data_IF_743720071797
#
_entry.id   IF_743720071797
#
_cell.length_a   1.000
_cell.length_b   1.000
_cell.length_c   1.000
_cell.angle_alpha   90.00
_cell.angle_beta   90.00
_cell.angle_gamma   90.00
#
_symmetry.space_group_name_H-M   'P 1'
#
loop_
_entity.id
_entity.type
_entity.pdbx_description
1 polymer ?
#
# COMPACT_ATOMS: atom_id res chain seq x y z
N UNK A 1 26.98 -47.51 6.01
CA UNK A 1 27.23 -45.98 6.03
C UNK A 1 27.83 -45.27 7.75
N UNK A 2 29.25 -44.81 6.96
CA UNK A 2 30.13 -43.90 8.10
C UNK A 2 28.91 -43.09 9.21
N UNK A 3 28.87 -43.14 10.54
CA UNK A 3 27.97 -42.59 11.01
C UNK A 3 29.07 -40.85 11.16
N UNK A 4 29.99 -40.74 10.99
CA UNK A 4 30.89 -39.92 11.06
C UNK A 4 30.41 -39.22 9.95
N UNK A 5 30.55 -39.67 8.50
CA UNK A 5 29.87 -39.49 7.57
C UNK A 5 28.48 -38.85 6.92
N UNK A 6 27.58 -39.14 7.82
CA UNK A 6 26.25 -39.20 7.54
C UNK A 6 26.17 -38.21 8.35
N UNK A 7 26.56 -37.93 9.65
CA UNK A 7 26.48 -36.49 10.49
C UNK A 7 27.19 -35.03 10.19
N UNK A 8 28.18 -35.38 9.33
CA UNK A 8 28.61 -34.04 8.31
C UNK A 8 27.99 -33.61 6.85
N UNK A 9 27.34 -34.76 6.32
CA UNK A 9 26.06 -34.88 5.37
C UNK A 9 24.95 -33.62 5.99
N UNK A 10 24.64 -33.96 7.16
CA UNK A 10 23.35 -33.30 7.54
C UNK A 10 23.53 -32.04 8.12
N UNK A 11 24.83 -31.90 8.94
CA UNK A 11 25.28 -30.51 8.90
C UNK A 11 25.62 -29.72 7.77
N UNK A 12 25.99 -30.25 6.94
CA UNK A 12 26.12 -28.88 5.58
C UNK A 12 24.56 -28.59 5.11
N UNK A 13 23.87 -30.22 5.03
CA UNK A 13 22.73 -29.56 4.40
C UNK A 13 21.53 -28.58 5.26
N UNK A 14 21.88 -28.89 6.62
CA UNK A 14 21.30 -27.69 7.66
C UNK A 14 21.93 -26.70 7.44
N UNK A 15 22.89 -25.92 7.40
CA UNK A 15 23.87 -25.02 7.32
C UNK A 15 23.60 -24.43 5.68
N UNK A 16 23.35 -25.12 4.97
CA UNK A 16 22.95 -24.61 3.52
C UNK A 16 21.56 -24.01 3.11
N UNK A 17 20.27 -25.15 4.55
CA UNK A 17 19.19 -24.69 4.29
C UNK A 17 18.88 -23.18 5.03
N UNK A 18 20.17 -23.11 6.39
CA UNK A 18 19.77 -21.68 6.91
C UNK A 18 20.50 -20.31 6.21
N UNK A 19 21.49 -21.01 5.41
CA UNK A 19 21.72 -19.57 4.41
C UNK A 19 20.76 -19.45 3.55
N UNK A 20 20.38 -20.21 3.16
CA UNK A 20 18.91 -19.89 1.69
C UNK A 20 17.98 -19.28 2.50
N UNK A 21 17.28 -19.51 3.42
CA UNK A 21 16.38 -19.05 4.66
C UNK A 21 16.34 -17.39 4.58
N UNK A 22 17.91 -17.41 4.89
CA UNK A 22 18.21 -15.99 5.26
C UNK A 22 17.79 -15.05 4.34
N UNK A 23 18.30 -15.33 3.26
CA UNK A 23 17.93 -14.25 1.46
C UNK A 23 16.19 -14.53 1.61
N UNK A 24 15.55 -14.78 2.09
CA UNK A 24 14.45 -13.86 1.73
C UNK A 24 13.32 -13.44 2.92
N UNK A 25 14.26 -12.43 3.71
CA UNK A 25 14.23 -11.35 4.22
C UNK A 25 13.37 -10.43 3.12
N UNK A 26 12.31 -10.20 2.94
CA UNK A 26 11.57 -8.88 2.98
C UNK A 26 12.28 -7.32 2.96
N UNK A 27 13.31 -6.93 2.03
CA UNK A 27 13.61 -5.78 2.58
C UNK A 27 12.56 -4.71 2.47
N UNK A 28 12.22 -4.31 3.94
CA UNK A 28 11.45 -2.84 4.06
C UNK A 28 12.35 -2.40 3.85
N UNK A 29 13.44 -1.60 2.57
CA UNK A 29 14.14 -0.78 2.77
C UNK A 29 13.87 0.60 3.57
N UNK A 30 14.29 1.41 3.78
CA UNK A 30 14.52 2.40 4.66
C UNK A 30 13.65 3.63 4.02
N UNK A 31 12.61 3.97 5.11
CA UNK A 31 11.64 4.89 4.19
C UNK A 31 12.44 6.14 3.80
N UNK A 32 12.13 6.88 2.73
CA UNK A 32 13.10 8.12 1.97
C UNK A 32 12.57 9.37 3.26
N UNK A 33 14.28 9.73 3.73
CA UNK A 33 14.42 10.95 4.25
C UNK A 33 13.65 12.22 3.36
N UNK A 34 13.18 13.05 4.18
CA UNK A 34 12.65 14.24 3.95
C UNK A 34 13.51 15.02 2.63
N UNK A 35 15.16 15.17 2.74
CA UNK A 35 16.32 15.39 2.09
C UNK A 35 16.26 15.01 1.01
N UNK A 36 15.61 13.53 0.42
CA UNK A 36 15.57 12.67 -0.70
C UNK A 36 14.77 12.69 -1.34
N UNK A 37 13.87 13.25 -0.97
CA UNK A 37 12.72 13.98 -1.99
C UNK A 37 12.70 14.76 -3.02
N UNK A 38 12.14 14.62 -4.08
CA UNK A 38 12.43 15.27 -5.35
C UNK A 38 11.42 16.43 -4.98
N UNK A 39 11.97 17.85 -5.67
CA UNK A 39 10.61 18.38 -6.07
C UNK A 39 9.34 18.28 -6.82
N UNK A 40 7.76 18.31 -5.98
CA UNK A 40 7.25 18.17 -6.61
C UNK A 40 6.60 16.41 -6.15
N UNK A 41 5.48 15.56 -6.98
CA UNK A 41 4.76 14.43 -6.03
C UNK A 41 5.98 13.43 -5.79
N UNK A 42 6.22 12.65 -5.09
CA UNK A 42 7.08 11.79 -5.03
C UNK A 42 6.28 10.43 -3.99
N UNK A 43 6.12 9.21 -5.10
CA UNK A 43 5.45 8.20 -4.87
C UNK A 43 6.17 7.46 -3.84
N UNK A 44 5.36 6.98 -2.62
CA UNK A 44 6.28 6.16 -1.20
C UNK A 44 5.99 4.89 -1.69
N UNK A 45 6.39 4.06 -1.20
CA UNK A 45 5.90 2.62 -1.66
C UNK A 45 6.57 1.87 0.17
N UNK A 46 5.79 1.97 1.15
CA UNK A 46 6.32 1.98 2.82
C UNK A 46 6.53 0.46 2.40
N UNK A 47 6.40 -0.43 2.09
CA UNK A 47 6.49 -1.97 2.19
C UNK A 47 5.88 -2.98 3.53
N UNK A 48 6.61 -3.56 4.05
CA UNK A 48 6.41 -4.23 5.29
C UNK A 48 4.82 -4.66 4.47
N UNK A 49 4.12 -5.48 5.92
CA UNK A 49 2.53 -5.93 6.17
C UNK A 49 1.07 -4.77 5.17
N UNK A 50 1.83 -3.33 4.95
CA UNK A 50 1.10 -2.47 4.14
C UNK A 50 0.49 -2.80 2.85
N UNK A 51 -0.54 -3.39 2.66
CA UNK A 51 -1.07 -3.63 1.54
C UNK A 51 -3.25 -3.02 1.39
N UNK A 52 -3.22 -3.29 -0.01
CA UNK A 52 -4.62 -2.58 -0.20
C UNK A 52 -5.51 -3.73 0.24
N UNK A 53 -6.84 -3.70 -0.40
CA UNK A 53 -7.86 -4.86 0.22
C UNK A 53 -7.68 -6.11 -0.43
N UNK A 54 -6.92 -5.92 -1.54
CA UNK A 54 -7.07 -7.52 -2.56
C UNK A 54 -5.57 -7.89 -2.53
N UNK A 55 -4.87 -7.81 -1.67
CA UNK A 55 -3.00 -7.57 -1.53
C UNK A 55 -2.83 -7.38 -2.10
N UNK A 56 -2.73 -6.20 -3.09
CA UNK A 56 -2.11 -5.25 -4.09
C UNK A 56 -1.29 -4.24 -3.20
N UNK A 57 0.09 -4.08 -3.45
CA UNK A 57 0.55 -2.96 -3.19
C UNK A 57 0.69 -1.63 -3.34
N UNK A 58 0.60 -1.35 -1.76
CA UNK A 58 0.13 -0.09 -1.48
C UNK A 58 0.85 1.43 -1.17
N UNK A 59 0.40 2.21 -1.73
CA UNK A 59 1.43 3.47 -2.10
C UNK A 59 0.55 4.93 -1.62
N UNK A 60 1.49 6.12 -1.64
CA UNK A 60 1.06 7.53 -1.03
C UNK A 60 2.09 8.20 -1.59
N UNK A 61 1.83 9.61 -1.82
CA UNK A 61 2.31 10.40 -2.59
C UNK A 61 2.33 11.45 -1.48
N UNK A 62 3.86 11.81 -1.24
CA UNK A 62 4.59 13.08 -1.10
C UNK A 62 5.14 14.28 -1.79
N UNK A 63 4.68 15.56 -1.15
CA UNK A 63 4.92 16.89 -1.97
C UNK A 63 5.66 17.80 -0.92
N UNK A 64 7.45 17.87 -0.93
CA UNK A 64 7.78 18.89 -0.18
C UNK A 64 7.65 20.26 -0.67
N UNK A 65 8.03 20.65 0.18
CA UNK A 65 7.30 22.44 0.27
C UNK A 65 8.41 23.34 0.93
N UNK A 66 8.70 24.61 0.76
CA UNK A 66 9.91 25.29 2.18
C UNK A 66 8.71 25.51 3.02
N UNK A 67 8.39 24.76 4.41
CA UNK A 67 7.41 25.17 4.73
C UNK A 67 7.20 24.25 5.83
N UNK A 68 6.85 24.65 7.11
CA UNK A 68 7.21 24.75 8.18
C UNK A 68 5.67 23.25 8.65
N UNK A 69 4.53 23.80 7.73
CA UNK A 69 3.12 23.55 7.65
C UNK A 69 2.90 21.93 7.32
N UNK A 70 2.15 21.48 7.12
CA UNK A 70 1.62 19.65 6.97
C UNK A 70 -0.18 19.65 7.02
N UNK A 71 -0.06 19.60 5.34
CA UNK A 71 -1.36 19.12 5.31
C UNK A 71 -1.39 17.30 4.51
N UNK A 72 -2.22 16.78 5.36
CA UNK A 72 -2.45 15.34 4.98
C UNK A 72 -4.17 15.11 4.22
N UNK A 73 -3.64 14.89 3.47
CA UNK A 73 -5.08 14.51 2.86
C UNK A 73 -5.64 13.20 2.16
N UNK A 74 -6.89 12.36 2.93
CA UNK A 74 -7.30 11.09 2.65
C UNK A 74 -8.44 11.27 1.49
N UNK A 75 -7.91 10.37 0.95
CA UNK A 75 -8.50 10.04 -0.42
C UNK A 75 -10.00 9.24 -0.44
N UNK A 76 -10.71 9.77 -0.97
CA UNK A 76 -12.16 8.67 -1.27
C UNK A 76 -12.05 7.91 -2.45
N UNK A 77 -12.93 7.62 -2.26
CA UNK A 77 -13.25 6.26 -3.28
C UNK A 77 -14.20 5.21 -2.97
N UNK A 78 -15.32 5.22 -2.42
CA UNK A 78 -16.32 4.40 -1.70
C UNK A 78 -15.93 3.47 -0.80
N UNK A 79 -16.80 2.58 -0.17
CA UNK A 79 -15.94 1.42 0.75
C UNK A 79 -17.64 0.68 0.73
N UNK A 80 -17.13 -1.43 1.57
CA UNK A 80 -17.35 -1.90 1.53
C UNK A 80 -17.72 -2.73 2.58
N UNK A 81 -18.95 -3.22 2.70
CA UNK A 81 -18.93 -4.48 3.95
C UNK A 81 -19.74 -5.98 4.02
N UNK A 82 -19.94 -5.90 3.14
CA UNK A 82 -20.22 -7.44 2.68
C UNK A 82 -19.85 -7.95 1.27
N UNK A 83 -20.32 -9.15 1.05
CA UNK A 83 -19.56 -10.32 -0.18
C UNK A 83 -19.97 -9.67 -1.56
N UNK A 84 -21.17 -9.49 -2.00
CA UNK A 84 -21.93 -8.62 -2.60
C UNK A 84 -21.21 -7.22 -3.39
N UNK A 85 -20.91 -6.65 -2.52
CA UNK A 85 -19.90 -5.36 -2.91
C UNK A 85 -18.60 -5.03 -2.30
N UNK A 86 -18.16 -6.17 -1.64
CA UNK A 86 -16.32 -6.42 -1.70
C UNK A 86 -15.81 -7.17 -2.80
N UNK A 87 -16.98 -7.42 -3.59
CA UNK A 87 -16.78 -8.59 -4.99
C UNK A 87 -15.48 -7.75 -5.14
N UNK A 88 -14.42 -8.90 -5.78
CA UNK A 88 -13.43 -8.11 -6.31
C UNK A 88 -13.52 -7.70 -8.17
N UNK A 89 -14.78 -8.77 -8.75
CA UNK A 89 -15.31 -8.41 -10.10
C UNK A 89 -15.64 -6.90 -10.32
N UNK A 90 -16.41 -6.37 -9.39
CA UNK A 90 -17.24 -5.64 -9.37
C UNK A 90 -17.40 -4.70 -8.02
N UNK A 91 -16.36 -3.72 -7.12
CA UNK A 91 -16.30 -3.65 -6.30
C UNK A 91 -16.77 -1.93 -6.24
N UNK A 92 -17.82 -1.87 -4.56
CA UNK A 92 -18.26 -0.45 -4.97
C UNK A 92 -17.10 0.62 -4.23
N UNK A 93 -15.85 -0.18 -4.29
CA UNK A 93 -15.04 1.28 -4.22
C UNK A 93 -14.23 1.17 -5.26
N UNK A 94 -12.25 1.82 -4.70
CA UNK A 94 -12.11 1.74 -5.85
C UNK A 94 -10.48 1.04 -5.22
N UNK A 95 -9.89 0.01 -5.59
CA UNK A 95 -9.22 -1.16 -4.51
C UNK A 95 -7.66 -1.13 -5.22
N UNK A 96 -7.16 0.30 -5.76
CA UNK A 96 -6.21 0.27 -5.99
C UNK A 96 -5.29 1.54 -5.75
N UNK A 97 -3.92 1.89 -5.86
CA UNK A 97 -3.90 3.14 -5.56
C UNK A 97 -4.27 4.29 -6.69
N UNK A 98 -4.05 5.21 -5.97
CA UNK A 98 -4.04 6.75 -7.09
C UNK A 98 -2.92 6.89 -7.60
N UNK A 99 -2.99 7.38 -8.81
CA UNK A 99 -1.56 8.23 -9.27
C UNK A 99 -1.16 9.34 -8.55
N UNK A 100 -1.13 10.31 -9.15
CA UNK A 100 -0.44 11.82 -8.12
C UNK A 100 -1.66 12.80 -8.71
N UNK A 101 -2.42 13.49 -7.63
CA UNK A 101 -3.17 14.25 -7.90
C UNK A 101 -3.13 15.23 -8.69
N UNK A 102 -4.84 15.59 -9.44
CA UNK A 102 -4.84 17.02 -10.63
C UNK A 102 -4.56 17.82 -10.09
N UNK A 103 -3.84 19.21 -10.27
CA UNK A 103 -3.36 20.05 -10.49
C UNK A 103 -4.97 20.91 -10.20
N UNK A 104 -5.65 20.21 -9.40
CA UNK A 104 -7.45 21.04 -9.33
C UNK A 104 -7.61 20.83 -7.27
N UNK A 105 -8.91 21.95 -7.22
CA UNK A 105 -9.08 22.14 -6.07
C UNK A 105 -8.00 22.71 -5.21
N UNK A 106 -8.09 22.17 -4.04
CA UNK A 106 -6.44 22.46 -2.87
C UNK A 106 -5.29 21.87 -3.75
N UNK A 107 -5.35 21.09 -5.08
CA UNK A 107 -4.18 20.72 -5.49
C UNK A 107 -3.81 21.87 -6.17
N UNK A 108 -4.78 22.77 -6.60
CA UNK A 108 -4.49 23.66 -7.67
C UNK A 108 -3.38 25.27 -7.13
N UNK A 109 -1.93 24.53 -7.23
CA UNK A 109 -0.67 25.13 -6.52
C UNK A 109 -0.50 26.98 -7.17
N UNK A 110 -1.25 27.05 -8.31
CA UNK A 110 -0.85 28.12 -8.90
C UNK A 110 -2.02 29.18 -8.46
N UNK A 111 -3.34 28.92 -7.93
CA UNK A 111 -4.23 29.56 -7.66
C UNK A 111 -3.94 30.34 -6.03
N UNK A 112 -3.50 31.76 -6.88
CA UNK A 112 -3.47 32.25 -5.43
C UNK A 112 -4.43 32.70 -3.88
N UNK A 113 -5.28 32.31 -4.40
CA UNK A 113 -6.54 32.15 -3.58
C UNK A 113 -5.87 31.05 -2.50
N UNK A 114 -5.29 29.68 -3.28
CA UNK A 114 -4.88 28.58 -2.54
C UNK A 114 -4.51 28.72 -1.04
N UNK A 115 -4.98 28.79 0.43
CA UNK A 115 -4.16 28.73 1.53
C UNK A 115 -3.06 27.79 1.80
N UNK A 116 -3.04 26.73 1.21
CA UNK A 116 -1.96 25.22 1.35
C UNK A 116 -1.14 25.41 0.25
N UNK A 117 -0.83 26.22 -1.07
CA UNK A 117 -0.18 26.24 -1.76
C UNK A 117 1.69 25.83 -1.46
N UNK A 118 1.67 26.40 -0.53
CA UNK A 118 3.07 26.31 -0.01
C UNK A 118 3.29 25.32 1.04
N UNK A 119 2.19 24.40 1.42
CA UNK A 119 2.42 23.41 2.85
C UNK A 119 3.02 22.39 1.88
N UNK A 120 3.44 21.58 3.21
CA UNK A 120 3.95 20.60 2.70
C UNK A 120 2.63 19.20 2.31
N UNK A 121 2.35 18.28 1.30
CA UNK A 121 1.69 17.61 1.34
C UNK A 121 1.95 16.21 1.02
N UNK A 122 1.03 15.28 2.40
CA UNK A 122 0.69 13.70 2.16
C UNK A 122 -0.54 13.85 1.43
N UNK A 123 -0.37 12.69 0.44
CA UNK A 123 -1.77 12.12 -0.18
C UNK A 123 -1.85 10.84 0.30
N UNK A 124 -2.63 10.42 1.36
CA UNK A 124 -2.64 9.34 1.13
C UNK A 124 -3.96 8.69 0.62
N UNK A 125 -3.17 7.58 -0.64
CA UNK A 125 -4.09 6.40 -1.27
C UNK A 125 -5.10 5.92 -0.18
N UNK A 126 -6.31 5.21 -1.09
CA UNK A 126 -7.30 5.21 -0.43
C UNK A 126 -7.79 3.71 -1.54
N UNK A 127 -6.92 2.35 -0.97
CA UNK A 127 -7.82 1.07 -1.82
C UNK A 127 -8.34 0.21 -0.68
N UNK A 128 -8.77 0.15 0.36
CA UNK A 128 -8.75 -0.58 1.52
C UNK A 128 -10.76 -0.71 1.73
N UNK A 129 -11.49 -0.05 1.41
CA UNK A 129 -12.68 -0.24 1.12
C UNK A 129 -13.40 0.37 2.87
N UNK A 130 -12.45 0.22 3.69
CA UNK A 130 -12.34 0.72 5.21
C UNK A 130 -13.10 1.74 5.67
N UNK A 131 -13.34 3.31 5.05
CA UNK A 131 -13.35 4.37 5.13
C UNK A 131 -12.02 4.78 5.98
N UNK A 132 -11.02 4.30 5.86
CA UNK A 132 -9.70 4.74 7.08
C UNK A 132 -9.50 4.31 7.98
N UNK A 133 -11.21 3.29 8.35
CA UNK A 133 -11.34 2.89 9.89
C UNK A 133 -10.65 1.37 10.28
N UNK A 134 -10.16 1.01 8.90
CA UNK A 134 -10.16 -0.60 9.37
C UNK A 134 -8.92 -0.95 9.96
N UNK A 135 -9.03 -2.01 10.51
CA UNK A 135 -7.07 -2.69 11.13
C UNK A 135 -7.57 -4.13 11.20
N UNK A 136 -8.23 -4.70 10.15
CA UNK A 136 -8.55 -6.44 10.38
C UNK A 136 -8.65 -6.81 8.84
N UNK A 137 -8.45 -8.08 8.37
CA UNK A 137 -8.68 -8.65 7.42
C UNK A 137 -9.78 -9.51 8.04
N UNK A 138 -10.58 -9.45 6.31
CA UNK A 138 -12.11 -10.30 6.29
C UNK A 138 -12.18 -11.26 5.24
N UNK A 139 -12.39 -11.63 4.91
CA UNK A 139 -13.02 -12.83 3.42
C UNK A 139 -14.64 -12.83 3.88
N UNK A 140 -14.85 -12.20 2.85
CA UNK A 140 -16.03 -12.29 2.48
C UNK A 140 -16.48 -13.49 1.51
N UNK A 141 -18.25 -13.85 2.16
CA UNK A 141 -18.68 -14.93 1.42
C UNK A 141 -19.52 -14.03 -0.05
N UNK A 142 -19.17 -14.45 -1.11
CA UNK A 142 -19.75 -14.11 -2.27
C UNK A 142 -21.08 -14.95 -2.49
N UNK A 143 -22.65 -14.78 -2.23
CA UNK A 143 -23.45 -15.49 -2.71
C UNK A 143 -23.71 -16.04 -4.27
N UNK A 144 -23.75 -17.26 -4.63
CA UNK A 144 -24.10 -17.89 -5.39
C UNK A 144 -24.74 -17.12 -6.39
N UNK A 145 -24.52 -16.01 -7.76
CA UNK A 145 -25.88 -15.37 -7.90
C UNK A 145 -26.20 -17.21 -8.88
N UNK A 146 -27.34 -17.44 -8.80
CA UNK A 146 -28.91 -17.81 -9.34
C UNK A 146 -28.45 -17.51 -11.05
N UNK A 147 -27.90 -18.17 -11.47
CA UNK A 147 -27.85 -17.73 -12.85
C UNK A 147 -29.26 -17.71 -13.59
N UNK A 148 -29.99 -16.75 -13.74
CA UNK A 148 -30.99 -16.25 -14.21
C UNK A 148 -31.05 -16.53 -15.59
N UNK A 149 -30.91 -17.95 -15.82
CA UNK A 149 -31.09 -17.73 -17.31
C UNK A 149 -31.85 -16.93 -18.07
N UNK A 150 -31.67 -15.98 -19.28
CA UNK A 150 -32.25 -15.21 -20.45
C UNK A 150 -31.78 -15.76 -21.57
#
# INVERSE_FOLDING_TARGET
MNKRLLLTIVCVFLSVFILSIGLAFSQSGDLPTWDELENGWNTIIPGGDTTCAFGTEFSFHVRPADSDKLLIFFNGGGACWFGQICNPEDPTFVPFTNDVPDPTGIFDLENEANPFADYNMVFVSYCTGDVHLGNNVVDYEIPATEDSEA
#
